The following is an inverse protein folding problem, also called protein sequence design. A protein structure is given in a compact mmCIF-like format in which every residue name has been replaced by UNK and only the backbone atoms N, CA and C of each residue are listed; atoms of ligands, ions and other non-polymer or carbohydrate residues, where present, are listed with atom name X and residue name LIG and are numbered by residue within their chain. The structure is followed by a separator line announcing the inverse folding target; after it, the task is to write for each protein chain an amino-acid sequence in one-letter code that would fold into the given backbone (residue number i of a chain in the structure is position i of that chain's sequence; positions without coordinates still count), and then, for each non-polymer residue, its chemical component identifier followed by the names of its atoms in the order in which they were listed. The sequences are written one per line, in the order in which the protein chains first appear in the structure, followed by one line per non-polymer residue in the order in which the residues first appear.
data_IF_944063092551
#
_entry.id   IF_944063092551
#
_cell.length_a   1.000
_cell.length_b   1.000
_cell.length_c   1.000
_cell.angle_alpha   90.00
_cell.angle_beta   90.00
_cell.angle_gamma   90.00
#
_symmetry.space_group_name_H-M   'P 1'
#
loop_
_entity.id
_entity.type
_entity.pdbx_description
1 polymer ?
#
# COMPACT_ATOMS: atom_id res chain seq x y z
N UNK A 1 32.42 2.19 4.08
CA UNK A 1 31.01 2.11 2.99
C UNK A 1 30.05 1.03 3.45
N UNK A 2 29.27 1.34 3.99
CA UNK A 2 28.38 0.22 4.65
C UNK A 2 27.84 -1.22 3.64
N UNK A 3 28.07 -2.32 3.89
CA UNK A 3 27.39 -3.36 3.06
C UNK A 3 25.98 -3.21 3.28
N UNK A 4 25.10 -2.33 2.74
CA UNK A 4 23.70 -3.00 2.23
C UNK A 4 23.65 -3.84 2.06
N UNK A 5 23.93 -4.81 1.31
CA UNK A 5 23.62 -6.43 0.88
C UNK A 5 24.03 -7.25 1.90
N UNK A 6 24.71 -6.89 3.16
CA UNK A 6 24.70 -8.00 4.21
C UNK A 6 23.56 -8.47 4.74
N UNK A 7 23.17 -9.67 5.10
CA UNK A 7 22.34 -10.24 5.61
C UNK A 7 22.04 -9.79 7.55
N UNK A 8 23.65 -9.67 8.07
CA UNK A 8 23.65 -8.57 9.33
C UNK A 8 23.12 -7.77 9.73
N UNK A 9 22.96 -6.68 8.22
CA UNK A 9 22.74 -5.85 8.32
C UNK A 9 21.20 -5.43 8.34
N UNK A 10 20.48 -6.37 8.17
CA UNK A 10 19.16 -6.77 7.51
C UNK A 10 18.25 -7.28 9.22
N UNK A 11 19.07 -8.55 9.47
CA UNK A 11 18.35 -9.18 9.92
C UNK A 11 19.01 -8.42 11.87
N UNK A 12 19.95 -7.42 12.23
CA UNK A 12 20.49 -6.89 13.37
C UNK A 12 19.31 -6.83 14.28
N UNK A 13 19.05 -7.48 15.70
CA UNK A 13 17.96 -7.30 16.82
C UNK A 13 18.61 -5.74 17.49
N UNK A 14 19.72 -4.96 17.29
CA UNK A 14 19.32 -3.80 17.78
C UNK A 14 20.12 -3.09 16.82
N UNK A 15 19.58 -2.61 15.51
CA UNK A 15 19.50 -1.59 14.92
C UNK A 15 19.75 -0.16 15.66
N UNK A 16 20.60 0.25 15.30
CA UNK A 16 20.55 2.05 15.79
C UNK A 16 19.22 2.94 14.84
N UNK A 17 18.73 3.49 15.97
CA UNK A 17 17.41 4.10 15.30
C UNK A 17 18.31 5.14 13.91
N UNK A 18 16.90 5.40 13.96
CA UNK A 18 16.78 5.96 12.30
C UNK A 18 17.25 7.70 12.84
N UNK A 19 18.70 7.78 12.36
CA UNK A 19 18.86 9.02 12.95
C UNK A 19 19.01 10.19 11.27
N UNK A 20 18.68 11.32 11.45
CA UNK A 20 18.82 12.28 10.08
C UNK A 20 18.22 12.08 8.83
N UNK A 21 18.64 11.79 7.82
CA UNK A 21 18.08 12.03 6.73
C UNK A 21 16.97 10.96 6.46
N UNK A 22 17.60 9.46 7.20
CA UNK A 22 16.96 8.23 6.73
C UNK A 22 15.40 8.55 7.81
N UNK A 23 15.51 8.85 8.55
CA UNK A 23 14.18 9.42 9.46
C UNK A 23 13.38 10.41 8.69
N UNK A 24 13.62 11.42 7.73
CA UNK A 24 13.25 11.89 7.35
C UNK A 24 12.58 11.71 5.91
N UNK A 25 13.07 10.55 4.94
CA UNK A 25 12.87 9.63 3.96
C UNK A 25 11.79 9.24 4.43
N UNK A 26 11.69 8.27 5.48
CA UNK A 26 10.99 6.95 5.93
C UNK A 26 9.16 7.88 6.23
N UNK A 27 9.22 8.95 7.30
CA UNK A 27 8.58 9.98 7.77
C UNK A 27 7.80 10.54 6.20
N UNK A 28 8.90 11.47 5.09
CA UNK A 28 8.18 11.62 4.29
C UNK A 28 7.14 10.89 3.12
N UNK A 29 7.85 9.50 3.22
CA UNK A 29 7.61 8.60 2.35
C UNK A 29 5.85 7.93 2.95
N UNK A 30 6.16 8.28 4.32
CA UNK A 30 4.73 7.46 5.14
C UNK A 30 3.71 9.02 4.82
N UNK A 31 4.26 9.67 5.04
CA UNK A 31 3.49 11.10 4.94
C UNK A 31 2.65 11.22 3.14
N UNK A 32 3.47 10.79 2.40
CA UNK A 32 2.41 10.72 0.93
C UNK A 32 1.98 9.77 0.60
N UNK A 33 2.06 8.53 1.40
CA UNK A 33 1.04 7.46 1.80
C UNK A 33 -0.15 7.83 2.16
N UNK A 34 -0.48 8.64 3.11
CA UNK A 34 -1.39 9.36 4.14
C UNK A 34 -1.78 10.18 2.75
N UNK A 35 -0.97 10.92 2.30
CA UNK A 35 -1.84 12.05 1.23
C UNK A 35 -2.63 11.05 0.19
N UNK A 36 -1.96 10.28 -0.29
CA UNK A 36 -2.50 9.21 -1.35
C UNK A 36 -3.99 8.52 -0.47
N UNK A 37 -3.95 8.36 0.17
CA UNK A 37 -5.17 7.41 1.04
C UNK A 37 -6.24 8.49 1.28
N UNK A 38 -6.02 10.10 1.45
CA UNK A 38 -6.74 10.90 1.56
C UNK A 38 -7.37 10.99 0.33
N UNK A 39 -6.47 11.41 -1.10
CA UNK A 39 -7.23 11.28 -2.13
C UNK A 39 -7.74 10.10 -2.66
N UNK A 40 -7.88 9.01 -2.56
CA UNK A 40 -8.04 8.16 -2.46
C UNK A 40 -9.56 8.05 -2.15
N UNK A 41 -9.28 8.09 -0.59
CA UNK A 41 -10.73 8.35 -0.05
C UNK A 41 -11.97 9.45 -0.42
N UNK A 42 -11.13 10.41 -1.19
CA UNK A 42 -12.22 11.64 -1.78
C UNK A 42 -12.79 10.95 -3.37
N UNK A 43 -11.87 10.05 -3.99
CA UNK A 43 -12.22 9.58 -5.35
C UNK A 43 -13.33 8.19 -4.97
N UNK A 44 -13.16 7.49 -4.21
CA UNK A 44 -13.64 6.83 -3.24
C UNK A 44 -15.66 6.98 -3.46
N UNK A 45 -15.55 8.12 -2.04
CA UNK A 45 -17.11 8.94 -2.28
C UNK A 45 -17.43 9.20 -3.48
N UNK A 46 -16.48 9.98 -4.00
CA UNK A 46 -17.00 10.87 -5.62
C UNK A 46 -17.11 9.92 -6.54
N UNK A 47 -17.01 8.37 -6.95
CA UNK A 47 -17.10 7.56 -7.81
C UNK A 47 -17.46 6.26 -7.22
N UNK A 48 -18.85 6.51 -6.31
CA UNK A 48 -19.21 5.28 -5.82
C UNK A 48 -20.10 4.20 -6.43
N UNK A 49 -20.75 4.92 -7.19
CA UNK A 49 -21.86 4.58 -8.93
C UNK A 49 -21.07 4.33 -9.84
N UNK A 50 -19.39 4.18 -9.86
CA UNK A 50 -18.78 3.71 -11.03
C UNK A 50 -18.45 2.88 -10.84
N UNK A 51 -17.79 2.05 -12.03
CA UNK A 51 -17.13 1.01 -12.73
C UNK A 51 -15.86 1.16 -11.73
N UNK A 52 -15.53 1.89 -11.48
CA UNK A 52 -14.03 1.90 -10.82
C UNK A 52 -14.12 2.38 -9.13
N UNK A 53 -15.73 2.50 -8.76
CA UNK A 53 -15.49 2.41 -7.49
C UNK A 53 -14.55 1.49 -6.69
N UNK A 54 -14.58 -0.04 -7.22
CA UNK A 54 -14.11 -1.52 -6.73
C UNK A 54 -12.20 -0.43 -6.63
N UNK A 55 -12.03 -0.02 -7.45
CA UNK A 55 -10.71 0.48 -7.55
C UNK A 55 -10.19 1.20 -6.39
N UNK A 56 -10.98 2.29 -6.29
CA UNK A 56 -10.55 3.65 -5.30
C UNK A 56 -11.00 3.15 -4.24
N UNK A 57 -11.64 2.07 -4.03
CA UNK A 57 -12.02 1.50 -2.45
C UNK A 57 -9.96 0.42 -2.59
N UNK A 58 -9.69 -0.01 -3.60
CA UNK A 58 -8.78 -1.19 -3.05
C UNK A 58 -7.59 -0.17 -3.25
N UNK A 59 -7.71 0.69 -3.48
CA UNK A 59 -6.64 2.13 -3.05
C UNK A 59 -6.42 2.81 -1.76
N UNK A 60 -7.69 3.35 -1.72
CA UNK A 60 -7.86 3.81 -0.26
C UNK A 60 -7.52 2.71 0.86
N UNK A 61 -7.86 1.70 1.02
CA UNK A 61 -7.21 0.09 1.60
C UNK A 61 -5.48 0.21 1.48
N UNK A 62 -5.66 -0.15 0.55
CA UNK A 62 -3.83 -0.16 -0.19
C UNK A 62 -3.05 1.09 0.81
N UNK A 63 -3.63 2.37 1.07
CA UNK A 63 -2.99 3.41 1.02
C UNK A 63 -2.80 3.59 2.52
N UNK A 64 -3.70 3.81 3.22
CA UNK A 64 -4.40 3.32 4.86
C UNK A 64 -3.18 2.53 5.00
N UNK A 65 -3.56 1.18 5.15
CA UNK A 65 -2.96 -0.12 5.73
C UNK A 65 -2.03 0.17 5.25
N UNK A 66 -0.69 0.62 4.44
CA UNK A 66 0.51 0.82 4.53
C UNK A 66 1.30 2.36 5.21
N UNK A 67 0.09 3.10 5.25
CA UNK A 67 0.50 4.10 6.22
C UNK A 67 0.37 4.15 8.01
N UNK A 68 -0.49 3.07 8.10
CA UNK A 68 -0.62 2.69 9.43
C UNK A 68 0.55 1.37 9.81
N UNK A 69 0.84 0.80 8.71
CA UNK A 69 2.36 -0.17 8.84
C UNK A 69 3.65 0.55 9.43
N UNK A 70 3.57 1.57 8.16
CA UNK A 70 4.38 2.40 8.19
C UNK A 70 4.82 3.29 9.45
N UNK A 71 3.67 3.65 10.09
CA UNK A 71 3.61 4.52 11.46
C UNK A 71 4.01 3.40 12.46
N UNK A 72 3.69 2.36 12.67
CA UNK A 72 3.69 1.39 13.61
C UNK A 72 5.00 0.84 13.90
N UNK A 73 5.59 0.50 12.84
CA UNK A 73 7.12 -0.02 12.28
C UNK A 73 8.10 1.38 12.62
N UNK A 74 7.89 2.31 12.13
CA UNK A 74 8.71 3.78 12.78
C UNK A 74 8.34 3.88 14.23
N UNK A 75 7.30 3.69 14.85
CA UNK A 75 7.38 3.73 16.04
C UNK A 75 8.04 2.76 17.28
N UNK A 76 8.10 1.22 16.59
CA UNK A 76 8.89 0.34 16.97
C UNK A 76 10.12 0.65 17.12
N UNK A 77 10.60 0.74 16.05
CA UNK A 77 11.72 1.66 15.88
C UNK A 77 12.07 2.40 16.65
N UNK A 78 11.38 3.81 17.28
CA UNK A 78 11.79 5.30 18.37
C UNK A 78 12.19 3.91 19.56
N UNK A 79 11.22 3.70 19.79
CA UNK A 79 10.88 2.83 21.17
C UNK A 79 12.20 1.73 21.57
N UNK A 80 12.87 1.27 20.16
CA UNK A 80 13.70 0.45 20.25
C UNK A 80 13.67 -1.61 20.48
N UNK A 81 12.43 -1.79 20.67
CA UNK A 81 12.26 -2.73 20.76
C UNK A 81 12.90 -3.65 19.97
N UNK A 82 13.61 -4.75 20.77
CA UNK A 82 14.51 -5.96 20.07
C UNK A 82 14.32 -6.17 19.08
N UNK A 83 13.37 -7.31 18.46
CA UNK A 83 12.94 -7.67 17.53
C UNK A 83 11.88 -7.05 16.77
N UNK A 84 10.97 -6.26 17.18
CA UNK A 84 10.05 -5.26 16.14
C UNK A 84 10.62 -3.78 15.33
N UNK A 85 11.79 -4.00 16.32
CA UNK A 85 12.85 -1.97 15.53
C UNK A 85 13.86 -2.85 14.43
N UNK A 86 13.94 -4.43 13.89
CA UNK A 86 14.95 -5.06 13.01
C UNK A 86 14.33 -4.62 11.86
N UNK A 87 15.41 -3.61 11.33
CA UNK A 87 15.20 -3.70 9.62
C UNK A 87 14.57 -4.40 8.59
N UNK A 88 14.41 -5.80 9.02
CA UNK A 88 13.72 -6.34 8.39
C UNK A 88 12.25 -6.78 7.66
N UNK A 89 11.69 -5.93 9.30
CA UNK A 89 10.03 -5.67 9.01
C UNK A 89 9.86 -4.61 7.57
N UNK A 90 10.85 -3.51 7.50
CA UNK A 90 10.84 -2.45 6.50
C UNK A 90 11.44 -3.25 5.65
N UNK A 91 11.75 -4.32 4.84
CA UNK A 91 11.81 -5.02 4.06
C UNK A 91 10.26 -6.12 3.25
N UNK A 92 9.74 -6.47 4.68
CA UNK A 92 9.14 -7.37 4.50
C UNK A 92 7.61 -6.55 3.86
N UNK A 93 7.95 -5.44 5.04
CA UNK A 93 6.85 -4.71 4.48
C UNK A 93 6.78 -3.97 3.27
N UNK A 94 7.75 -3.79 2.54
CA UNK A 94 8.29 -3.06 0.89
C UNK A 94 7.85 -4.43 0.32
N UNK A 95 7.96 -5.84 0.32
CA UNK A 95 8.18 -6.80 -0.56
C UNK A 95 6.20 -7.29 -0.50
N UNK A 96 5.96 -7.03 0.56
CA UNK A 96 4.08 -6.58 0.77
C UNK A 96 3.27 -5.92 0.23
N UNK A 97 3.99 -4.61 0.31
CA UNK A 97 3.93 -3.39 -0.43
C UNK A 97 3.51 -3.69 -2.42
N UNK A 98 4.83 -4.43 -2.86
CA UNK A 98 4.86 -4.76 -4.22
C UNK A 98 4.02 -5.80 -4.75
N UNK A 99 3.66 -7.11 -3.92
CA UNK A 99 2.69 -8.22 -3.58
C UNK A 99 1.42 -7.54 -3.91
N UNK A 100 1.03 -7.01 -3.37
CA UNK A 100 -0.54 -6.07 -3.11
C UNK A 100 -0.40 -4.98 -4.50
N UNK A 101 0.27 -4.41 -4.92
CA UNK A 101 0.57 -3.64 -5.99
C UNK A 101 0.19 -4.06 -6.90
N UNK A 102 0.87 -5.42 -7.33
CA UNK A 102 1.00 -6.38 -8.19
C UNK A 102 -0.87 -6.96 -8.59
N UNK A 103 -1.55 -7.25 -7.58
CA UNK A 103 -2.96 -7.44 -7.09
C UNK A 103 -3.78 -6.83 -7.99
N UNK A 104 -3.79 -5.34 -7.00
CA UNK A 104 -4.69 -4.19 -7.44
C UNK A 104 -4.24 -3.53 -9.13
N UNK A 105 -2.95 -3.96 -9.66
CA UNK A 105 -2.38 -3.69 -11.34
C UNK A 105 -3.31 -4.70 -11.81
N UNK A 106 -3.45 -6.32 -11.33
CA UNK A 106 -3.86 -7.31 -12.22
C UNK A 106 -5.41 -6.50 -12.33
N UNK A 107 -6.02 -6.31 -10.93
CA UNK A 107 -7.47 -5.67 -11.23
C UNK A 107 -7.96 -5.01 -12.13
N UNK A 108 -6.86 -3.85 -12.36
CA UNK A 108 -7.01 -2.72 -13.22
C UNK A 108 -7.16 -3.23 -14.39
N UNK A 109 -6.36 -3.84 -15.47
CA UNK A 109 -6.26 -4.98 -16.51
C UNK A 109 -7.44 -5.43 -17.08
N UNK A 110 -8.05 -5.67 -15.93
CA UNK A 110 -9.23 -6.84 -15.85
C UNK A 110 -11.00 -5.78 -16.01
N UNK A 111 -10.98 -4.73 -15.64
CA UNK A 111 -11.96 -4.10 -15.52
C UNK A 111 -12.42 -3.32 -17.18
N UNK A 112 -11.78 -3.32 -17.68
CA UNK A 112 -12.52 -3.62 -19.29
C UNK A 112 -12.93 -4.96 -19.65
N UNK A 113 -12.41 -5.73 -19.64
CA UNK A 113 -13.67 -7.10 -19.42
C UNK A 113 -14.45 -7.17 -18.93
N UNK A 114 -14.47 -6.76 -17.63
CA UNK A 114 -15.65 -6.94 -16.75
C UNK A 114 -16.94 -5.79 -17.42
N UNK A 115 -16.58 -4.57 -18.13
CA UNK A 115 -17.14 -3.79 -19.23
C UNK A 115 -18.17 -4.38 -19.42
N UNK A 116 -17.41 -5.18 -20.76
CA UNK A 116 -17.73 -5.69 -21.89
C UNK A 116 -18.74 -6.55 -21.25
N UNK A 117 -18.63 -7.32 -20.01
CA UNK A 117 -19.65 -8.59 -19.79
C UNK A 117 -20.96 -7.88 -19.20
N UNK A 118 -21.08 -6.79 -18.25
CA UNK A 118 -22.19 -5.63 -17.83
C UNK A 118 -23.03 -4.75 -18.84
N UNK A 119 -21.98 -4.71 -19.80
CA UNK A 119 -22.91 -4.26 -21.43
C UNK A 119 -23.57 -5.07 -22.07
N UNK A 120 -22.91 -6.11 -22.07
CA UNK A 120 -23.80 -7.72 -22.82
C UNK A 120 -25.30 -8.32 -21.87
N UNK A 121 -24.45 -8.45 -20.71
CA UNK A 121 -25.86 -8.53 -19.30
C UNK A 121 -27.24 -7.34 -19.72
N UNK A 122 -26.96 -6.00 -19.91
CA UNK A 122 -27.72 -4.90 -20.04
C UNK A 122 -28.61 -5.01 -21.37
N UNK A 123 -27.70 -5.55 -22.64
CA UNK A 123 -28.20 -6.05 -23.75
C UNK A 123 -29.30 -7.18 -23.30
N UNK A 124 -28.70 -7.76 -22.98
CA UNK A 124 -29.90 -9.44 -22.72
C UNK A 124 -30.68 -9.09 -21.22
N UNK A 125 -30.67 -8.50 -20.76
CA UNK A 125 -31.72 -8.04 -19.86
C UNK A 125 -32.66 -7.43 -20.62
N UNK A 126 -32.56 -6.23 -21.48
CA UNK A 126 -33.34 -5.26 -21.81
C UNK A 126 -34.43 -6.15 -23.06
N UNK A 127 -33.87 -7.61 -23.45
CA UNK A 127 -34.86 -8.29 -23.99
C UNK A 127 -35.62 -9.49 -23.40
N UNK A 128 -35.54 -9.77 -21.95
CA UNK A 128 -36.63 -10.41 -20.71
C UNK A 128 -37.24 -9.35 -20.28
N UNK A 129 -38.57 -8.76 -20.42
CA UNK A 129 -39.54 -8.82 -19.47
C UNK A 129 -39.31 -8.67 -18.50
#
# INVERSE_FOLDING_TARGET
MGNFLTLNFWFNLRPGVFIGFSLKIVLGFILWLIILAVVAGIGKKRWVKSLYAGLWNSLYYFFLTNAIIGLVLTFFNYEMVPFLSARFWFLLWGISLAVWLFFIYRTIIRIPQKKARLEKEKEFNKYIP
#
